data_IF_808681385952
#
_entry.id   IF_808681385952
#
_cell.length_a   1.000
_cell.length_b   1.000
_cell.length_c   1.000
_cell.angle_alpha   90.00
_cell.angle_beta   90.00
_cell.angle_gamma   90.00
#
_symmetry.space_group_name_H-M   'P 1'
#
loop_
_entity.id
_entity.type
_entity.pdbx_description
1 polymer ?
#
# COMPACT_ATOMS: atom_id res chain seq x y z
N UNK A 1 -10.04 -1.13 8.60
CA UNK A 1 -11.19 0.18 8.92
C UNK A 1 -11.78 0.52 7.02
N UNK A 2 -12.93 0.98 7.11
CA UNK A 2 -13.15 1.94 6.22
C UNK A 2 -12.87 3.42 6.23
N UNK A 3 -12.65 4.16 5.37
CA UNK A 3 -12.94 5.49 5.46
C UNK A 3 -13.56 6.08 3.75
N UNK A 4 -14.82 6.68 3.92
CA UNK A 4 -15.60 6.93 2.38
C UNK A 4 -16.15 5.83 1.89
N UNK A 5 -16.40 4.67 2.66
CA UNK A 5 -17.13 3.70 2.18
C UNK A 5 -15.82 2.46 1.35
N UNK A 6 -14.21 2.73 1.42
CA UNK A 6 -13.33 2.15 0.91
C UNK A 6 -12.55 1.70 1.92
N UNK A 7 -12.25 0.42 1.90
CA UNK A 7 -11.61 -0.52 2.99
C UNK A 7 -10.09 -0.18 2.75
N UNK A 8 -9.41 0.61 3.81
CA UNK A 8 -8.13 0.77 3.74
C UNK A 8 -7.09 -0.01 4.54
N UNK A 9 -7.74 -1.09 5.32
CA UNK A 9 -6.46 -1.83 6.14
C UNK A 9 -5.49 -2.16 5.65
N UNK A 10 -5.21 -2.65 4.23
CA UNK A 10 -3.52 -2.47 3.76
C UNK A 10 -2.73 -1.78 3.89
N UNK A 11 -2.96 -0.44 3.71
CA UNK A 11 -1.79 0.26 4.44
C UNK A 11 -1.67 0.53 5.80
N UNK A 12 -2.27 -0.04 6.68
CA UNK A 12 -2.08 -0.20 8.08
C UNK A 12 -0.91 -0.81 8.26
N UNK A 13 -0.05 0.05 8.76
CA UNK A 13 1.40 -1.26 9.91
C UNK A 13 1.54 -0.49 11.34
N UNK A 14 2.10 -1.12 11.85
CA UNK A 14 2.25 -1.30 13.19
C UNK A 14 2.73 0.05 13.64
N UNK A 15 3.89 0.90 12.35
CA UNK A 15 4.29 1.87 12.37
C UNK A 15 3.51 3.04 12.18
N UNK A 16 2.45 2.92 11.46
CA UNK A 16 1.41 4.19 11.03
C UNK A 16 0.62 4.46 12.49
N UNK A 17 0.98 6.37 12.21
CA UNK A 17 0.69 6.97 13.17
C UNK A 17 -0.29 8.03 12.73
N UNK A 18 -0.43 8.24 11.20
CA UNK A 18 -1.25 8.70 10.76
C UNK A 18 -1.85 8.45 9.42
N UNK A 19 -2.76 8.71 8.94
CA UNK A 19 -3.12 8.33 7.72
C UNK A 19 -4.07 9.99 6.87
N UNK A 20 -3.07 10.43 5.73
CA UNK A 20 -3.56 11.78 4.63
C UNK A 20 -4.66 10.96 3.39
N UNK A 21 -5.72 11.59 3.49
CA UNK A 21 -6.72 11.42 2.55
C UNK A 21 -5.88 12.41 1.13
N UNK A 22 -5.02 12.35 0.15
CA UNK A 22 -5.07 13.20 -1.41
C UNK A 22 -5.06 12.55 -2.09
N UNK A 23 -4.97 13.49 -3.17
CA UNK A 23 -4.81 13.03 -4.87
C UNK A 23 -3.11 12.67 -4.71
N UNK A 24 -3.33 11.64 -5.33
CA UNK A 24 -1.76 11.32 -6.01
C UNK A 24 -2.03 11.05 -7.56
N UNK A 25 -1.26 12.17 -8.58
CA UNK A 25 -0.34 11.74 -9.48
C UNK A 25 -0.11 10.42 -10.23
N UNK A 26 -0.99 9.56 -11.01
CA UNK A 26 0.07 8.16 -11.66
C UNK A 26 0.28 8.75 -13.06
N UNK A 27 1.75 8.89 -13.10
CA UNK A 27 2.40 9.07 -14.28
C UNK A 27 2.08 7.95 -15.58
N UNK A 28 2.32 6.94 -15.24
CA UNK A 28 1.33 5.99 -16.16
C UNK A 28 -0.21 6.12 -16.80
N UNK A 29 -0.56 7.35 -16.60
CA UNK A 29 -2.20 7.55 -16.85
C UNK A 29 -2.12 8.71 -17.32
N UNK A 30 -1.26 9.58 -16.67
CA UNK A 30 -0.89 11.16 -17.13
C UNK A 30 -2.57 12.04 -16.21
N UNK A 31 -2.76 11.64 -14.88
CA UNK A 31 -4.10 11.74 -14.23
C UNK A 31 -3.79 11.80 -12.76
N UNK A 32 -4.15 12.44 -12.22
CA UNK A 32 -4.91 11.94 -10.67
C UNK A 32 -5.77 11.67 -10.26
N UNK A 33 -5.59 10.57 -9.04
CA UNK A 33 -6.29 10.01 -8.34
C UNK A 33 -6.90 10.51 -6.93
N UNK A 34 -7.75 10.29 -6.31
CA UNK A 34 -7.65 9.76 -4.80
C UNK A 34 -7.06 8.76 -4.03
N UNK A 35 -6.18 9.28 -3.02
CA UNK A 35 -5.38 8.14 -2.38
C UNK A 35 -5.48 8.68 -1.06
N UNK A 36 -5.28 7.27 -0.46
CA UNK A 36 -4.88 7.07 1.44
C UNK A 36 -3.59 6.71 1.76
N UNK A 37 -2.73 7.52 1.92
CA UNK A 37 -1.39 7.60 2.42
C UNK A 37 -0.70 7.02 4.12
N UNK A 38 -0.23 6.52 4.61
CA UNK A 38 -0.26 6.44 5.82
C UNK A 38 1.32 6.70 5.87
N UNK A 39 1.43 7.13 7.02
CA UNK A 39 2.97 7.72 8.02
C UNK A 39 3.19 7.76 9.08
N UNK A 40 4.26 7.21 9.26
CA UNK A 40 5.28 7.19 10.61
C UNK A 40 4.78 8.51 11.38
N UNK A 41 5.54 8.22 12.53
CA UNK A 41 5.63 9.13 13.41
C UNK A 41 6.18 10.86 12.83
N UNK A 42 7.50 9.93 11.71
CA UNK A 42 8.46 11.13 11.31
C UNK A 42 8.03 11.04 10.25
N UNK A 43 6.73 11.48 9.59
CA UNK A 43 6.20 11.86 8.26
C UNK A 43 6.86 11.45 6.93
N UNK A 44 7.39 9.84 7.52
CA UNK A 44 7.53 9.40 6.64
C UNK A 44 6.77 8.66 5.75
N UNK A 45 6.41 8.22 4.25
CA UNK A 45 5.43 7.88 3.70
C UNK A 45 5.62 6.15 3.62
N UNK A 46 4.31 5.52 4.41
CA UNK A 46 4.95 4.06 4.80
C UNK A 46 4.14 3.70 3.34
N UNK A 47 2.80 3.58 3.17
CA UNK A 47 2.13 2.72 2.22
C UNK A 47 1.00 3.92 1.16
N UNK A 48 0.65 3.64 0.81
CA UNK A 48 -0.70 4.01 -0.49
C UNK A 48 -1.76 3.44 -0.66
N UNK A 49 -2.71 3.99 -0.75
CA UNK A 49 -3.58 3.11 -1.51
C UNK A 49 -4.36 3.91 -2.76
N UNK A 50 -4.27 3.90 -3.78
CA UNK A 50 -4.96 4.63 -4.79
C UNK A 50 -6.08 4.48 -5.23
N UNK A 51 -7.22 5.13 -5.79
CA UNK A 51 -7.99 4.42 -5.94
C UNK A 51 -8.63 4.97 -7.93
N UNK A 52 -8.70 3.93 -8.62
CA UNK A 52 -8.58 4.38 -10.15
C UNK A 52 -10.63 4.40 -10.12
N UNK A 53 -10.93 3.59 -9.85
CA UNK A 53 -12.71 3.15 -10.04
C UNK A 53 -13.47 3.18 -8.77
N UNK A 54 -13.33 4.58 -7.80
CA UNK A 54 -13.88 4.51 -6.47
C UNK A 54 -15.66 4.24 -6.59
N UNK A 55 -16.18 3.62 -5.75
CA UNK A 55 -17.51 3.45 -5.67
C UNK A 55 -18.41 4.68 -6.10
N UNK A 56 -19.51 4.62 -6.80
CA UNK A 56 -20.78 5.45 -7.58
C UNK A 56 -21.40 6.39 -6.34
N UNK A 57 -21.56 5.07 -5.21
CA UNK A 57 -22.98 6.07 -4.19
C UNK A 57 -21.86 5.52 -2.71
N UNK A 58 -22.16 6.57 -2.09
CA UNK A 58 -21.34 6.86 -0.64
C UNK A 58 -19.83 7.00 -0.56
N UNK A 59 -19.53 7.70 -1.85
CA UNK A 59 -18.05 7.59 -2.05
C UNK A 59 -17.79 9.55 -1.70
N UNK A 60 -17.53 9.90 -1.06
CA UNK A 60 -17.53 11.37 -0.58
C UNK A 60 -15.63 11.16 -0.30
N UNK A 61 -15.20 11.79 -1.25
CA UNK A 61 -13.37 12.30 -0.96
C UNK A 61 -13.39 13.38 -0.62
N UNK A 62 -12.66 13.73 0.32
CA UNK A 62 -12.30 14.71 0.84
C UNK A 62 -10.39 15.05 0.95
N UNK A 63 -10.03 15.77 0.39
CA UNK A 63 -8.28 15.52 0.30
C UNK A 63 -8.03 16.58 1.48
N UNK A 64 -6.95 16.22 1.83
CA UNK A 64 -6.12 16.81 3.28
C UNK A 64 -6.55 16.73 4.20
N UNK A 65 -7.36 15.79 4.69
CA UNK A 65 -7.74 15.14 5.78
C UNK A 65 -6.58 14.47 6.78
N UNK A 66 -6.53 14.54 7.88
CA UNK A 66 -5.38 14.04 8.70
C UNK A 66 -6.18 12.95 9.82
N UNK A 67 -6.12 11.86 9.89
CA UNK A 67 -6.71 10.57 10.50
C UNK A 67 -5.37 10.40 11.42
N UNK A 68 -5.44 10.28 12.82
CA UNK A 68 -4.00 10.79 13.39
C UNK A 68 -5.08 8.94 14.33
N UNK A 69 -4.44 7.86 14.82
CA UNK A 69 -5.21 6.37 14.67
C UNK A 69 -3.97 5.85 15.93
N UNK A 70 -4.90 5.20 16.02
CA UNK A 70 -4.03 3.80 17.55
C UNK A 70 -4.19 2.53 16.49
N UNK A 71 -3.17 2.12 16.56
CA UNK A 71 -2.91 0.52 16.42
C UNK A 71 -3.55 -0.37 17.09
N UNK A 72 -4.91 -1.09 17.33
CA UNK A 72 -5.18 -2.28 17.67
C UNK A 72 -4.33 -3.47 17.69
N UNK A 73 -4.67 -3.94 16.63
CA UNK A 73 -4.18 -5.09 15.67
C UNK A 73 -3.80 -5.29 14.52
N UNK A 74 -2.40 -4.98 13.93
CA UNK A 74 -2.37 -4.98 12.48
C UNK A 74 -1.34 -6.05 11.94
N UNK A 75 -1.93 -6.71 10.84
CA UNK A 75 -1.37 -7.57 10.30
C UNK A 75 -1.21 -7.42 8.25
N UNK A 76 0.06 -8.06 7.89
CA UNK A 76 -0.08 -7.83 6.70
C UNK A 76 -0.78 -8.46 5.89
N UNK A 77 -1.57 -7.41 4.84
CA UNK A 77 -2.63 -8.32 4.43
C UNK A 77 -3.33 -6.97 2.93
N UNK A 78 -4.06 -7.66 2.42
CA UNK A 78 -4.20 -7.32 0.86
C UNK A 78 -5.70 -6.61 0.61
N UNK A 79 -6.31 -7.02 1.87
CA UNK A 79 -7.39 -6.63 1.98
C UNK A 79 -8.52 -5.08 1.21
N UNK A 80 -7.49 -4.30 1.13
CA UNK A 80 -8.30 -2.79 0.26
C UNK A 80 -8.36 -3.31 -0.95
N UNK A 81 -7.78 -4.46 -1.28
CA UNK A 81 -7.68 -4.68 -2.92
C UNK A 81 -9.15 -5.43 -2.77
N UNK A 82 -9.75 -5.99 -1.89
CA UNK A 82 -10.63 -6.75 -2.00
C UNK A 82 -11.82 -6.42 -3.28
N UNK A 83 -12.22 -7.55 -3.94
CA UNK A 83 -13.01 -7.30 -5.06
C UNK A 83 -11.93 -7.42 -6.39
N UNK A 84 -11.26 -7.03 -6.66
CA UNK A 84 -10.68 -7.38 -7.55
C UNK A 84 -10.41 -8.89 -8.13
N UNK A 85 -10.83 -8.56 -9.31
CA UNK A 85 -10.83 -10.71 -10.26
C UNK A 85 -9.19 -11.14 -10.83
N UNK A 86 -8.03 -10.27 -10.40
CA UNK A 86 -6.91 -10.59 -10.38
C UNK A 86 -5.82 -8.95 -9.78
N UNK A 87 -4.68 -9.65 -9.13
CA UNK A 87 -3.76 -9.03 -8.75
C UNK A 87 -2.69 -8.67 -9.67
N UNK A 88 -2.14 -7.51 -10.50
CA UNK A 88 -0.36 -7.53 -10.66
C UNK A 88 0.08 -7.39 -9.84
N UNK A 89 1.34 -7.73 -9.67
CA UNK A 89 2.42 -7.64 -8.35
C UNK A 89 3.99 -7.54 -9.55
N UNK A 90 4.33 -6.27 -9.00
CA UNK A 90 5.40 -5.34 -9.41
C UNK A 90 6.14 -4.79 -8.58
N UNK A 91 7.50 -4.52 -8.72
CA UNK A 91 8.36 -4.10 -7.53
C UNK A 91 9.04 -2.89 -8.45
N UNK A 92 9.78 -2.06 -7.62
CA UNK A 92 10.46 -1.02 -7.91
C UNK A 92 11.81 -1.00 -7.23
N UNK A 93 12.83 -1.76 -7.49
CA UNK A 93 14.15 -2.28 -7.17
C UNK A 93 15.08 -0.64 -6.99
N UNK A 94 15.56 -0.30 -5.74
CA UNK A 94 16.68 0.92 -5.95
C UNK A 94 17.65 0.62 -4.45
N UNK A 95 18.84 1.21 -5.15
CA UNK A 95 20.13 1.52 -4.66
C UNK A 95 19.93 2.44 -3.24
N UNK A 96 20.77 1.92 -2.11
CA UNK A 96 20.44 3.26 -0.61
C UNK A 96 21.90 2.70 -0.22
N UNK A 97 22.34 3.71 0.17
CA UNK A 97 23.59 3.72 0.68
C UNK A 97 23.44 4.20 2.33
N UNK A 98 23.97 3.10 3.34
CA UNK A 98 23.62 3.47 4.69
C UNK A 98 25.41 3.54 5.42
N UNK A 99 25.98 4.61 5.73
CA UNK A 99 27.17 4.73 5.62
C UNK A 99 28.18 3.92 4.90
N UNK A 100 28.44 3.48 4.97
CA UNK A 100 29.64 2.16 4.43
C UNK A 100 28.74 0.60 3.77
N UNK A 101 27.79 0.90 4.41
CA UNK A 101 27.23 -0.67 3.61
C UNK A 101 26.09 0.36 2.00
N UNK A 102 25.88 -0.28 1.25
CA UNK A 102 25.55 -0.28 -0.15
C UNK A 102 24.20 -1.28 -0.12
N UNK A 103 22.80 -1.39 -0.35
CA UNK A 103 22.13 -1.78 -0.23
C UNK A 103 21.08 -2.09 -1.24
N UNK A 104 20.56 -2.94 -2.12
CA UNK A 104 19.36 -3.24 -3.19
C UNK A 104 18.19 -3.48 -1.94
N UNK A 105 17.12 -2.46 -1.82
CA UNK A 105 16.00 -2.34 -1.57
C UNK A 105 15.18 -1.83 -2.60
N UNK A 106 13.76 -2.20 -1.68
CA UNK A 106 12.19 -1.89 -3.10
C UNK A 106 11.24 -1.75 -2.88
N UNK A 107 10.33 -1.34 -3.40
CA UNK A 107 8.87 -1.09 -3.16
C UNK A 107 8.08 -2.06 -3.78
N UNK A 108 7.17 -2.70 -3.19
CA UNK A 108 5.94 -3.24 -4.14
C UNK A 108 4.65 -2.41 -4.37
N UNK A 109 4.80 -2.88 -5.30
CA UNK A 109 3.14 -2.34 -6.03
C UNK A 109 2.37 -3.52 -6.46
N UNK A 110 1.04 -3.09 -6.02
CA UNK A 110 -0.10 -4.49 -5.73
C UNK A 110 -1.12 -3.82 -7.04
N UNK A 111 -1.39 -3.96 -8.14
CA UNK A 111 -2.50 -3.66 -9.20
C UNK A 111 -3.47 -4.14 -9.05
N UNK A 112 -4.48 -4.09 -8.79
CA UNK A 112 -6.06 -4.73 -8.48
C UNK A 112 -6.64 -4.43 -10.03
N UNK A 113 -6.73 -5.71 -10.74
CA UNK A 113 -7.62 -5.66 -12.31
C UNK A 113 -9.24 -6.11 -11.80
N UNK A 114 -10.17 -5.42 -12.26
CA UNK A 114 -11.64 -5.84 -11.76
C UNK A 114 -12.59 -5.13 -13.50
N UNK A 115 -13.16 -6.07 -13.78
CA UNK A 115 -13.64 -6.44 -15.52
C UNK A 115 -12.50 -5.75 -16.63
N UNK A 116 -11.31 -6.38 -16.32
CA UNK A 116 -10.01 -6.12 -16.72
C UNK A 116 -9.84 -4.30 -17.41
N UNK A 117 -9.89 -3.60 -16.20
CA UNK A 117 -9.98 -2.33 -15.91
C UNK A 117 -9.22 -1.94 -14.58
N UNK A 118 -8.29 -1.51 -14.52
CA UNK A 118 -7.19 -0.80 -13.53
C UNK A 118 -8.75 -0.84 -12.03
N UNK A 119 -8.68 -1.16 -10.99
CA UNK A 119 -9.10 -0.85 -9.67
C UNK A 119 -9.30 -0.10 -8.48
N UNK A 120 -7.82 -0.49 -8.03
CA UNK A 120 -6.90 -0.12 -6.82
C UNK A 120 -5.36 0.04 -7.57
N UNK A 121 -4.58 0.75 -6.89
CA UNK A 121 -3.14 -0.03 -6.44
C UNK A 121 -2.97 0.18 -5.01
N UNK A 122 -2.31 -0.65 -4.68
CA UNK A 122 -1.74 -0.55 -3.49
C UNK A 122 0.23 -0.38 -3.14
N UNK A 123 0.83 0.62 -2.79
CA UNK A 123 2.15 0.79 -2.88
C UNK A 123 2.51 0.08 -1.58
N UNK A 124 3.74 -0.51 -1.18
CA UNK A 124 4.58 -0.62 0.13
C UNK A 124 5.89 -0.20 -0.20
N UNK A 125 6.18 1.03 0.89
CA UNK A 125 7.12 1.78 0.46
C UNK A 125 8.36 1.08 2.08
N UNK A 126 7.85 0.09 3.11
CA UNK A 126 7.91 0.01 4.15
C UNK A 126 8.49 -1.94 3.65
N UNK A 127 8.97 -1.80 2.65
CA UNK A 127 8.93 -3.17 2.11
C UNK A 127 10.77 -3.54 3.40
N UNK A 128 10.69 -4.50 4.59
CA UNK A 128 11.82 -4.86 5.42
C UNK A 128 12.69 -5.48 4.14
N UNK A 129 12.91 -5.47 3.61
CA UNK A 129 14.11 -6.17 2.70
C UNK A 129 15.27 -5.26 2.25
N UNK A 130 16.20 -5.63 2.67
CA UNK A 130 17.61 -5.64 2.43
C UNK A 130 18.35 -6.66 1.45
N UNK A 131 19.19 -6.64 0.13
CA UNK A 131 19.92 -7.19 -0.48
C UNK A 131 21.27 -7.04 -1.46
N UNK A 132 21.75 -7.62 -1.50
CA UNK A 132 23.18 -7.66 -1.81
C UNK A 132 23.19 -7.43 -3.51
N UNK A 133 22.53 -7.84 -4.12
CA UNK A 133 22.63 -8.50 -5.25
C UNK A 133 20.84 -8.60 -5.68
N UNK A 134 20.54 -8.82 -7.24
CA UNK A 134 19.23 -9.10 -7.52
C UNK A 134 18.63 -10.59 -7.46
N UNK A 135 19.29 -11.45 -7.64
CA UNK A 135 18.96 -13.30 -7.18
C UNK A 135 18.49 -12.82 -5.91
N UNK A 136 19.10 -12.51 -4.69
CA UNK A 136 18.69 -12.34 -3.50
C UNK A 136 17.98 -11.59 -3.17
N UNK A 137 17.35 -10.41 -3.95
CA UNK A 137 16.29 -9.50 -3.62
C UNK A 137 14.91 -10.10 -4.24
N UNK A 138 14.91 -11.09 -5.39
CA UNK A 138 13.67 -11.51 -5.77
C UNK A 138 13.19 -13.04 -4.43
N UNK A 139 14.28 -13.62 -4.08
CA UNK A 139 14.30 -14.77 -3.62
C UNK A 139 13.97 -14.45 -1.82
N UNK A 140 14.50 -12.95 -1.67
CA UNK A 140 13.85 -12.80 -0.27
C UNK A 140 12.71 -12.02 -0.56
N UNK A 141 12.06 -11.79 -1.72
CA UNK A 141 10.88 -10.62 -2.06
C UNK A 141 9.67 -11.81 -2.13
N UNK A 142 9.85 -13.16 -2.94
CA UNK A 142 9.27 -14.21 -3.30
C UNK A 142 8.80 -14.69 -1.33
N UNK A 143 9.98 -14.90 -0.41
CA UNK A 143 9.77 -15.58 0.42
C UNK A 143 8.90 -14.63 1.50
N UNK A 144 9.09 -13.19 1.58
CA UNK A 144 8.36 -12.15 2.39
C UNK A 144 6.55 -12.31 1.75
N UNK A 145 6.27 -12.24 0.70
CA UNK A 145 4.71 -12.35 0.00
C UNK A 145 4.33 -13.79 0.40
N UNK A 146 5.15 -14.86 0.69
CA UNK A 146 4.48 -15.98 0.90
C UNK A 146 4.06 -15.96 2.75
N UNK A 147 5.05 -15.56 3.18
CA UNK A 147 5.20 -15.67 4.75
C UNK A 147 3.89 -14.37 5.17
N UNK A 148 4.10 -13.46 4.41
CA UNK A 148 3.31 -12.00 5.24
C UNK A 148 2.12 -11.46 4.47
N UNK A 149 1.78 -12.17 2.87
CA UNK A 149 0.65 -12.25 2.31
C UNK A 149 0.13 -13.06 1.42
N UNK A 150 0.29 -14.73 1.96
CA UNK A 150 -0.16 -15.77 1.48
C UNK A 150 0.08 -16.02 0.12
N UNK A 151 0.66 -15.24 -0.66
CA UNK A 151 0.85 -14.97 -2.04
C UNK A 151 2.21 -16.06 -2.58
N UNK A 152 1.78 -16.88 -3.08
CA UNK A 152 3.06 -17.90 -3.71
C UNK A 152 3.15 -17.72 -4.82
N UNK A 153 4.49 -17.11 -5.67
CA UNK A 153 4.93 -16.66 -6.83
C UNK A 153 5.94 -17.54 -6.94
N UNK A 154 6.41 -17.21 -8.33
CA UNK A 154 7.78 -17.90 -8.72
C UNK A 154 8.65 -16.94 -9.06
N UNK A 155 8.27 -15.99 -9.51
CA UNK A 155 8.82 -14.56 -10.34
C UNK A 155 8.07 -13.17 -9.68
N UNK A 156 8.74 -12.10 -10.12
CA UNK A 156 7.98 -10.84 -9.96
C UNK A 156 8.45 -9.85 -11.50
N UNK A 157 7.82 -9.44 -11.93
CA UNK A 157 6.32 -8.69 -12.08
C UNK A 157 5.54 -10.12 -12.22
N UNK A 158 4.28 -10.25 -11.76
CA UNK A 158 3.54 -11.29 -12.46
C UNK A 158 2.17 -11.04 -11.54
N UNK A 159 1.24 -11.70 -12.26
CA UNK A 159 -0.41 -11.58 -11.84
C UNK A 159 -0.85 -12.92 -10.94
N UNK A 160 -1.12 -12.72 -10.45
CA UNK A 160 -2.03 -14.15 -9.43
C UNK A 160 -3.75 -13.39 -9.36
N UNK A 161 -4.21 -14.95 -9.77
CA UNK A 161 -5.78 -14.66 -9.60
C UNK A 161 -6.39 -15.32 -8.54
N UNK A 162 -7.48 -14.66 -7.52
CA UNK A 162 -7.95 -15.21 -6.35
C UNK A 162 -7.03 -14.65 -4.77
N UNK A 163 -6.91 -13.36 -4.66
CA UNK A 163 -6.26 -13.07 -3.59
C UNK A 163 -7.14 -14.17 -1.93
N UNK A 164 -6.70 -14.26 -1.26
CA UNK A 164 -7.13 -14.93 0.00
C UNK A 164 -7.16 -13.41 1.05
N UNK A 165 -8.35 -13.14 0.99
CA UNK A 165 -8.20 -11.76 2.24
C UNK A 165 -8.68 -12.29 3.01
N UNK A 166 -7.81 -12.69 4.14
CA UNK A 166 -7.96 -13.41 5.79
C UNK A 166 -8.59 -12.18 6.99
N UNK A 167 -7.82 -11.55 7.19
CA UNK A 167 -8.01 -10.87 8.26
C UNK A 167 -8.41 -8.99 7.83
N UNK A 168 -8.83 -7.90 8.73
CA UNK A 168 -9.04 -6.94 8.76
C UNK A 168 -7.86 -6.57 9.96
N UNK A 169 -7.01 -5.11 9.75
CA UNK A 169 -6.54 -4.55 10.94
C UNK A 169 -7.58 -4.14 11.19
N UNK A 170 -7.51 -3.56 12.86
CA UNK A 170 -8.15 -3.13 13.64
C UNK A 170 -7.74 -1.77 14.47
N UNK A 171 -8.35 -0.51 14.18
CA UNK A 171 -7.56 0.29 15.24
C UNK A 171 -8.63 1.22 15.20
N UNK A 172 -8.41 2.80 15.88
CA UNK A 172 -9.45 3.45 16.75
C UNK A 172 -8.27 4.95 15.91
N UNK A 173 -9.23 5.69 15.71
CA UNK A 173 -9.32 7.05 15.08
C UNK A 173 -9.29 7.66 16.39
N UNK A 174 -8.33 8.40 16.68
CA UNK A 174 -8.05 8.85 17.99
C UNK A 174 -8.54 10.89 17.47
N UNK A 175 -8.33 11.11 16.63
CA UNK A 175 -8.38 12.89 16.28
C UNK A 175 -8.11 12.96 14.43
N UNK A 176 -8.98 13.83 13.77
CA UNK A 176 -9.55 14.50 12.39
C UNK A 176 -9.38 15.97 12.66
N UNK A 177 -7.97 15.74 11.68
CA UNK A 177 -7.80 17.40 11.95
C UNK A 177 -7.49 17.78 10.29
N UNK A 178 -7.78 18.80 9.28
CA UNK A 178 -6.65 18.96 8.58
C UNK A 178 -5.29 18.58 8.29
N UNK A 179 -4.58 17.68 7.51
CA UNK A 179 -3.15 18.16 7.21
C UNK A 179 -2.63 19.63 6.72
N UNK A 180 -2.10 20.22 7.68
CA UNK A 180 -1.48 20.97 7.41
C UNK A 180 -0.88 21.17 5.84
N UNK A 181 -0.79 22.15 5.11
CA UNK A 181 -0.10 21.53 4.14
C UNK A 181 1.31 21.41 4.38
N UNK A 182 1.85 20.35 4.15
CA UNK A 182 3.10 19.93 4.28
C UNK A 182 4.07 19.95 2.56
N UNK A 183 4.64 20.90 2.17
CA UNK A 183 5.49 21.44 1.68
C UNK A 183 6.18 20.67 0.65
#
# INVERSE_FOLDING_TARGET
>A
MKLNGIDISSIISTETSHIITRYEFVDSLAEEFPAYVSYDLNNNVLRKLIIFDPPKIGFNFYPNYKYTVKIIKSTDNLYSLKGSDKVLIALKAYKKVIGEMSGLMTKLHFLGIKNERLYRMLILNDVPIIASNKKELMDKLIDYLKENYYVKVSNIPTIVDGIEYKERNDIKVLDVDYAAIIP
#
